data_IF_248963480962
#
_entry.id   IF_248963480962
#
_cell.length_a   1.000
_cell.length_b   1.000
_cell.length_c   1.000
_cell.angle_alpha   90.00
_cell.angle_beta   90.00
_cell.angle_gamma   90.00
#
_symmetry.space_group_name_H-M   'P 1'
#
loop_
_entity.id
_entity.type
_entity.pdbx_description
1 polymer ?
#
# COMPACT_ATOMS: atom_id res chain seq x y z
N UNK A 1 -15.02 -0.74 25.78
CA UNK A 1 -16.00 -0.90 24.39
C UNK A 1 -15.50 -2.26 23.59
N UNK A 2 -16.53 -2.51 22.66
CA UNK A 2 -16.61 -4.02 22.29
C UNK A 2 -16.51 -3.61 20.55
N UNK A 3 -15.99 -4.15 19.81
CA UNK A 3 -15.81 -3.77 18.02
C UNK A 3 -15.63 -5.08 18.28
N UNK A 4 -17.08 -5.27 16.92
CA UNK A 4 -16.92 -6.32 16.10
C UNK A 4 -16.32 -5.71 14.94
N UNK A 5 -15.38 -6.58 13.84
CA UNK A 5 -14.93 -6.35 12.77
C UNK A 5 -15.23 -7.26 11.66
N UNK A 6 -15.84 -6.84 10.67
CA UNK A 6 -16.34 -7.80 9.45
C UNK A 6 -14.79 -8.01 8.13
N UNK A 7 -14.61 -8.97 7.83
CA UNK A 7 -13.68 -8.81 7.06
C UNK A 7 -12.43 -8.74 8.04
N UNK A 8 -11.96 -9.18 9.02
CA UNK A 8 -11.18 -8.51 10.06
C UNK A 8 -9.57 -9.43 9.66
N UNK A 9 -9.38 -10.36 8.77
CA UNK A 9 -8.19 -10.63 8.54
C UNK A 9 -7.56 -10.13 6.84
N UNK A 10 -8.01 -8.81 6.60
CA UNK A 10 -7.74 -8.53 5.34
C UNK A 10 -6.87 -7.65 5.83
N UNK A 11 -5.60 -7.07 5.22
CA UNK A 11 -4.30 -6.39 5.40
C UNK A 11 -5.02 -4.58 5.57
N UNK A 12 -6.25 -3.97 5.28
CA UNK A 12 -6.77 -3.13 5.76
C UNK A 12 -7.94 -3.08 7.06
N UNK A 13 -7.99 -3.96 7.38
CA UNK A 13 -9.03 -4.20 8.52
C UNK A 13 -7.73 -4.66 9.85
N UNK A 14 -7.07 -5.79 9.54
CA UNK A 14 -6.85 -6.54 10.49
C UNK A 14 -5.44 -5.32 11.13
N UNK A 15 -4.61 -4.68 10.68
CA UNK A 15 -3.80 -3.95 11.61
C UNK A 15 -4.53 -2.75 12.40
N UNK A 16 -5.91 -2.79 11.84
CA UNK A 16 -6.59 -1.61 12.46
C UNK A 16 -7.09 -2.02 13.88
N UNK A 17 -7.41 -3.64 13.66
CA UNK A 17 -7.46 -4.16 14.72
C UNK A 17 -6.35 -4.58 15.63
N UNK A 18 -5.32 -4.75 15.22
CA UNK A 18 -4.21 -4.91 16.76
C UNK A 18 -3.99 -3.45 16.85
N UNK A 19 -4.19 -2.47 16.14
CA UNK A 19 -4.06 -1.21 16.99
C UNK A 19 -5.18 -1.06 18.14
N UNK A 20 -6.45 -1.09 17.53
CA UNK A 20 -7.60 -1.05 18.95
C UNK A 20 -7.30 -2.12 19.40
N UNK A 21 -6.90 -2.92 19.64
CA UNK A 21 -6.62 -3.85 20.61
C UNK A 21 -5.56 -3.73 21.81
N UNK A 22 -4.90 -3.39 20.76
CA UNK A 22 -3.79 -2.22 21.57
C UNK A 22 -3.59 -1.01 22.33
N UNK A 23 -4.78 -0.32 21.92
CA UNK A 23 -5.40 1.06 22.33
C UNK A 23 -6.32 0.27 23.93
N UNK A 24 -6.13 -0.87 23.93
CA UNK A 24 -7.19 -1.19 25.38
C UNK A 24 -8.87 -1.36 25.30
N UNK A 25 -9.67 -1.91 23.36
CA UNK A 25 -10.39 -2.11 23.07
C UNK A 25 -10.73 -3.51 22.91
N UNK A 26 -11.58 -3.94 23.60
CA UNK A 26 -12.43 -5.62 23.11
C UNK A 26 -12.67 -5.77 21.93
N UNK A 27 -11.87 -6.14 21.05
CA UNK A 27 -11.91 -6.54 19.72
C UNK A 27 -12.19 -8.18 19.14
N UNK A 28 -13.22 -8.26 18.45
CA UNK A 28 -13.21 -9.58 18.07
C UNK A 28 -13.87 -9.31 16.68
N UNK A 29 -14.08 -10.73 15.38
CA UNK A 29 -14.66 -10.52 14.12
C UNK A 29 -14.54 -11.59 13.29
N UNK A 30 -15.06 -11.64 12.32
CA UNK A 30 -15.34 -12.94 10.88
C UNK A 30 -14.62 -12.56 9.81
N UNK A 31 -14.17 -13.51 9.16
CA UNK A 31 -13.83 -13.82 7.77
C UNK A 31 -14.15 -14.68 6.79
N UNK A 32 -14.11 -14.67 5.73
CA UNK A 32 -14.69 -15.84 5.00
C UNK A 32 -13.29 -16.82 5.19
N UNK A 33 -12.14 -16.39 5.17
CA UNK A 33 -10.77 -17.07 5.26
C UNK A 33 -9.95 -16.66 5.99
N UNK A 34 -8.57 -17.14 6.07
CA UNK A 34 -7.20 -16.83 7.14
C UNK A 34 -6.58 -15.57 5.65
N UNK A 35 -6.94 -14.47 5.90
CA UNK A 35 -6.03 -13.44 5.11
C UNK A 35 -4.41 -13.27 5.66
N UNK A 36 -3.75 -12.37 5.01
CA UNK A 36 -2.56 -11.93 5.80
C UNK A 36 -2.31 -11.96 6.44
N UNK A 37 -3.31 -11.16 7.70
CA UNK A 37 -3.23 -10.85 9.49
C UNK A 37 -3.25 -11.70 9.93
N UNK A 38 -4.29 -12.99 9.80
CA UNK A 38 -4.61 -13.62 10.40
C UNK A 38 -3.61 -14.32 11.72
N UNK A 39 -2.61 -14.56 11.87
CA UNK A 39 -1.15 -14.80 12.35
C UNK A 39 -0.88 -13.88 13.39
N UNK A 40 -1.31 -12.98 13.01
CA UNK A 40 -0.99 -11.98 13.89
C UNK A 40 -2.08 -11.54 14.50
N UNK A 41 -2.88 -11.54 14.58
CA UNK A 41 -4.35 -11.23 15.08
C UNK A 41 -4.33 -12.23 16.04
N UNK A 42 -4.57 -13.43 15.94
CA UNK A 42 -4.83 -14.49 16.92
C UNK A 42 -3.51 -14.76 18.07
N UNK A 43 -2.19 -14.17 17.56
CA UNK A 43 -1.04 -13.93 18.63
C UNK A 43 -1.76 -12.61 19.43
N UNK A 44 -1.68 -11.74 19.13
CA UNK A 44 -2.38 -10.32 19.55
C UNK A 44 -3.49 -11.08 20.78
N UNK A 45 -4.57 -12.29 20.85
CA UNK A 45 -5.41 -12.77 21.36
C UNK A 45 -6.59 -12.36 21.17
N UNK A 46 -6.89 -11.99 19.59
CA UNK A 46 -8.40 -11.39 18.84
C UNK A 46 -9.20 -12.72 18.62
N UNK A 47 -10.14 -12.71 19.05
CA UNK A 47 -11.07 -13.61 18.72
C UNK A 47 -11.49 -13.48 17.37
N UNK A 48 -11.13 -14.04 16.28
CA UNK A 48 -11.41 -14.56 14.37
C UNK A 48 -12.52 -15.66 14.42
N UNK A 49 -13.67 -15.55 13.98
CA UNK A 49 -14.08 -16.57 12.92
C UNK A 49 -13.87 -16.61 11.99
N UNK A 50 -13.50 -17.65 11.20
CA UNK A 50 -13.26 -17.75 10.05
C UNK A 50 -13.89 -18.84 9.25
N UNK A 51 -14.77 -18.74 7.90
CA UNK A 51 -15.94 -19.58 7.02
C UNK A 51 -16.98 -18.43 6.69
N UNK A 52 -18.18 -19.46 6.70
CA UNK A 52 -19.26 -18.56 6.43
C UNK A 52 -19.45 -17.49 7.22
N UNK A 53 -20.02 -16.20 6.81
CA UNK A 53 -19.94 -15.26 7.59
C UNK A 53 -21.83 -14.80 7.54
N UNK A 54 -22.60 -16.35 8.43
CA UNK A 54 -23.76 -16.91 8.41
C UNK A 54 -24.87 -15.70 9.56
N UNK A 55 -23.75 -15.08 10.36
CA UNK A 55 -24.29 -14.60 11.61
C UNK A 55 -24.54 -15.42 12.83
N UNK A 56 -24.41 -16.40 12.70
CA UNK A 56 -23.87 -17.19 14.52
C UNK A 56 -23.01 -16.72 15.16
N UNK A 57 -21.80 -16.80 14.67
CA UNK A 57 -20.68 -15.41 15.80
C UNK A 57 -21.11 -14.12 16.19
N UNK A 58 -21.22 -13.67 15.29
CA UNK A 58 -21.74 -12.17 15.33
C UNK A 58 -23.31 -12.04 16.77
N UNK A 59 -24.23 -13.28 16.34
CA UNK A 59 -25.38 -13.27 17.18
C UNK A 59 -24.53 -13.32 18.76
N UNK A 60 -23.61 -14.65 18.68
CA UNK A 60 -22.99 -15.25 20.12
C UNK A 60 -22.33 -13.61 20.88
N UNK A 61 -21.40 -12.81 19.96
CA UNK A 61 -21.02 -11.59 20.16
C UNK A 61 -21.86 -10.48 20.98
N UNK A 62 -23.23 -10.41 19.97
CA UNK A 62 -24.00 -9.28 20.41
C UNK A 62 -24.50 -9.78 21.70
N UNK A 63 -24.71 -11.50 22.17
CA UNK A 63 -25.34 -11.69 23.59
C UNK A 63 -24.37 -10.36 24.57
N UNK A 64 -23.10 -10.70 24.02
CA UNK A 64 -21.63 -10.16 24.93
C UNK A 64 -21.71 -9.01 24.99
N UNK A 65 -22.58 -8.52 24.16
CA UNK A 65 -22.81 -7.04 24.01
C UNK A 65 -21.86 -6.29 23.50
N UNK A 66 -22.27 -5.68 21.79
CA UNK A 66 -21.19 -5.03 20.99
C UNK A 66 -21.00 -3.81 21.03
N UNK A 67 -20.51 -2.76 21.13
CA UNK A 67 -20.97 -1.23 21.23
C UNK A 67 -20.98 -0.84 19.46
N UNK A 68 -20.11 -1.47 18.53
CA UNK A 68 -19.50 -1.00 16.78
C UNK A 68 -19.51 -2.15 15.90
N UNK A 69 -20.39 -2.17 14.82
CA UNK A 69 -19.52 -2.92 14.00
C UNK A 69 -19.39 -2.18 13.08
N UNK A 70 -17.82 -2.43 12.46
CA UNK A 70 -17.06 -2.16 11.86
C UNK A 70 -16.81 -3.05 10.53
N UNK A 71 -17.29 -2.67 9.53
CA UNK A 71 -16.96 -3.31 8.08
C UNK A 71 -16.08 -2.70 6.83
N UNK A 72 -16.16 -3.77 6.24
CA UNK A 72 -14.68 -3.77 4.74
C UNK A 72 -15.55 -2.55 3.60
N UNK A 73 -15.29 -1.83 2.88
CA UNK A 73 -16.08 -0.88 1.65
C UNK A 73 -16.61 -2.07 1.15
N UNK A 74 -15.48 -3.69 0.78
CA UNK A 74 -16.15 -4.94 -0.03
C UNK A 74 -17.30 -5.16 0.49
N UNK A 75 -17.90 -5.22 1.64
CA UNK A 75 -18.94 -5.90 2.10
C UNK A 75 -19.87 -5.33 1.66
N UNK A 76 -21.18 -6.07 0.68
CA UNK A 76 -22.52 -5.64 0.06
C UNK A 76 -23.40 -5.40 1.09
N UNK A 77 -24.19 -4.43 0.88
CA UNK A 77 -25.13 -3.68 2.05
C UNK A 77 -26.27 -4.79 2.31
N UNK A 78 -26.43 -6.06 1.47
CA UNK A 78 -27.34 -6.84 1.59
C UNK A 78 -26.46 -8.21 2.52
N UNK A 79 -25.53 -7.79 3.13
CA UNK A 79 -24.69 -8.81 4.06
C UNK A 79 -25.15 -9.07 5.19
N UNK A 80 -25.20 -10.49 5.78
CA UNK A 80 -26.25 -11.36 6.93
C UNK A 80 -25.52 -10.56 7.93
N UNK A 81 -23.99 -9.89 8.12
CA UNK A 81 -23.75 -9.89 9.20
C UNK A 81 -24.16 -8.12 9.63
N UNK A 82 -24.35 -7.59 8.67
CA UNK A 82 -24.22 -6.05 8.99
C UNK A 82 -25.71 -5.62 8.89
N UNK A 83 -26.43 -6.57 8.14
CA UNK A 83 -28.37 -7.06 8.70
C UNK A 83 -28.42 -6.75 9.69
N UNK A 84 -27.85 -7.66 10.21
CA UNK A 84 -27.71 -8.16 11.71
C UNK A 84 -27.68 -7.39 12.84
N UNK A 85 -26.60 -6.56 12.21
CA UNK A 85 -26.26 -5.10 13.19
C UNK A 85 -26.84 -4.20 13.09
N UNK A 86 -27.40 -3.86 12.21
CA UNK A 86 -28.16 -2.76 12.06
C UNK A 86 -29.36 -2.91 12.73
N UNK A 87 -30.07 -4.18 12.63
CA UNK A 87 -32.21 -4.47 13.60
C UNK A 87 -31.09 -4.73 15.14
N UNK A 88 -30.15 -5.10 14.76
CA UNK A 88 -29.75 -4.91 16.97
C UNK A 88 -29.07 -3.62 17.43
N UNK A 89 -29.50 -2.45 16.20
CA UNK A 89 -29.08 -0.99 16.55
C UNK A 89 -27.96 -0.62 16.97
N UNK A 90 -27.13 -1.01 16.67
CA UNK A 90 -25.81 -1.17 16.71
C UNK A 90 -25.36 -0.08 15.95
N UNK A 91 -24.15 0.35 16.28
CA UNK A 91 -23.47 1.65 15.40
C UNK A 91 -22.87 0.86 14.19
N UNK A 92 -22.84 1.26 13.01
CA UNK A 92 -22.35 0.23 11.89
C UNK A 92 -21.67 1.35 11.22
N UNK A 93 -20.57 1.40 10.71
CA UNK A 93 -19.33 2.39 10.22
C UNK A 93 -18.54 1.30 8.94
N UNK A 94 -18.06 2.57 8.25
CA UNK A 94 -16.60 1.73 7.35
C UNK A 94 -15.48 1.54 7.87
N UNK A 95 -14.11 1.63 7.83
CA UNK A 95 -13.03 1.35 8.37
C UNK A 95 -12.64 2.62 8.59
N UNK A 96 -13.00 3.14 7.89
CA UNK A 96 -12.26 4.91 7.87
C UNK A 96 -13.07 6.02 8.72
N UNK A 97 -13.73 5.58 8.69
CA UNK A 97 -14.84 6.21 10.57
C UNK A 97 -14.52 5.83 11.30
N UNK A 98 -13.95 4.53 11.88
CA UNK A 98 -13.31 3.93 13.03
C UNK A 98 -12.08 4.49 13.01
N UNK A 99 -11.25 4.49 12.11
CA UNK A 99 -9.61 4.63 12.33
C UNK A 99 -9.47 6.40 12.44
N UNK A 100 -10.61 7.36 12.15
CA UNK A 100 -10.92 8.75 12.44
C UNK A 100 -11.03 8.58 14.09
N UNK A 101 -11.70 8.27 14.23
CA UNK A 101 -12.41 8.20 15.75
C UNK A 101 -11.34 7.51 16.46
N UNK A 102 -10.42 6.34 16.31
CA UNK A 102 -9.82 5.92 16.82
C UNK A 102 -8.37 6.83 17.56
N UNK A 103 -7.60 7.55 16.35
CA UNK A 103 -6.90 8.42 16.10
C UNK A 103 -7.27 10.16 16.85
N UNK A 104 -8.37 10.42 16.61
CA UNK A 104 -9.10 11.23 17.90
C UNK A 104 -8.86 11.21 18.85
N UNK A 105 -9.81 10.05 19.43
CA UNK A 105 -9.83 9.28 20.77
C UNK A 105 -8.62 9.11 21.51
N UNK A 106 -7.08 9.03 20.83
CA UNK A 106 -6.13 9.03 21.05
C UNK A 106 -5.44 10.12 21.31
N UNK A 107 -5.62 10.88 20.49
CA UNK A 107 -5.21 12.51 20.59
C UNK A 107 -3.87 12.51 19.62
N UNK A 108 -3.99 11.28 18.40
CA UNK A 108 -2.50 11.63 18.44
C UNK A 108 -2.54 12.45 16.62
N UNK A 109 -1.03 12.58 16.68
CA UNK A 109 -0.82 13.88 15.09
C UNK A 109 -0.57 12.47 14.07
N UNK A 110 -2.01 12.70 13.28
CA UNK A 110 -1.67 12.35 11.98
C UNK A 110 -0.76 12.12 11.01
N UNK A 111 0.15 11.74 10.51
CA UNK A 111 0.94 11.44 9.70
C UNK A 111 0.00 10.83 8.43
N UNK A 112 -0.46 11.45 7.36
CA UNK A 112 -0.68 10.56 6.42
C UNK A 112 -0.34 10.27 4.88
N UNK A 113 0.10 9.14 4.34
CA UNK A 113 0.49 8.98 3.32
C UNK A 113 -0.79 9.27 2.20
N UNK A 114 -0.76 9.50 1.46
CA UNK A 114 -1.76 9.73 0.49
C UNK A 114 -1.13 10.02 -0.83
N UNK A 115 -1.60 9.26 -2.41
CA UNK A 115 -0.98 9.02 -3.74
C UNK A 115 -1.55 8.18 -4.79
N UNK A 116 -1.23 8.22 -6.09
CA UNK A 116 -1.55 7.06 -6.52
C UNK A 116 -0.76 5.92 -6.55
N UNK A 117 0.64 6.00 -6.37
CA UNK A 117 1.84 5.92 -6.12
C UNK A 117 2.63 5.38 -5.24
N UNK A 118 3.50 4.65 -4.61
CA UNK A 118 4.59 4.96 -3.34
C UNK A 118 3.84 5.00 -2.25
N UNK A 119 2.42 4.74 -1.76
CA UNK A 119 1.62 5.14 -0.57
C UNK A 119 2.61 3.82 0.29
N UNK A 120 2.36 2.97 -0.24
CA UNK A 120 2.56 1.26 1.19
C UNK A 120 4.26 1.34 1.38
N UNK A 121 4.82 1.46 0.43
CA UNK A 121 6.67 1.78 0.43
C UNK A 121 6.96 2.83 1.22
N UNK A 122 6.49 4.40 0.99
CA UNK A 122 6.64 5.36 1.62
C UNK A 122 6.31 5.43 2.99
N UNK A 123 5.13 4.49 3.45
CA UNK A 123 4.10 4.24 4.68
C UNK A 123 4.78 3.38 5.57
N UNK A 124 5.72 2.33 4.38
CA UNK A 124 6.37 1.37 5.72
C UNK A 124 8.27 2.08 6.00
N UNK A 125 8.27 2.67 5.17
CA UNK A 125 9.51 3.33 5.32
C UNK A 125 9.62 4.87 6.52
N UNK A 126 8.75 5.40 6.29
CA UNK A 126 8.35 5.97 7.37
C UNK A 126 7.91 5.11 8.82
N UNK A 127 7.69 4.07 8.99
CA UNK A 127 7.44 3.45 10.00
C UNK A 127 8.54 2.64 10.43
N UNK A 128 9.59 2.40 9.48
CA UNK A 128 10.62 1.88 9.81
C UNK A 128 11.79 2.67 10.47
N UNK A 129 11.85 4.03 9.91
CA UNK A 129 12.59 5.23 9.85
C UNK A 129 12.25 5.58 11.69
N UNK A 130 11.18 5.71 11.65
CA UNK A 130 10.44 6.05 13.11
C UNK A 130 10.67 5.31 14.20
N UNK A 131 11.06 3.60 13.98
CA UNK A 131 10.96 3.18 15.24
C UNK A 131 12.36 2.83 15.51
N UNK A 132 13.48 2.83 13.91
CA UNK A 132 15.16 3.08 14.54
C UNK A 132 15.02 4.28 15.15
N UNK A 133 14.72 5.66 15.00
CA UNK A 133 14.79 6.59 15.71
C UNK A 133 14.09 6.71 16.54
N UNK A 134 13.67 5.89 17.71
CA UNK A 134 12.62 5.85 18.95
C UNK A 134 11.67 6.63 18.62
N UNK A 135 10.96 7.13 17.57
CA UNK A 135 9.89 7.86 17.97
C UNK A 135 8.56 7.39 18.42
N UNK A 136 7.37 8.17 19.14
CA UNK A 136 6.64 7.55 19.13
C UNK A 136 5.58 7.84 18.90
N UNK A 137 5.27 6.74 17.74
CA UNK A 137 4.53 6.25 16.86
C UNK A 137 3.62 5.32 16.53
N UNK A 138 2.38 5.37 17.00
CA UNK A 138 1.73 4.07 16.33
C UNK A 138 1.17 4.10 14.94
N UNK A 139 0.79 3.25 14.28
CA UNK A 139 0.72 2.99 12.77
C UNK A 139 -0.39 2.18 12.34
N UNK A 140 -0.19 1.82 11.33
CA UNK A 140 -1.36 0.93 10.21
C UNK A 140 -0.81 1.15 8.86
N UNK A 141 -0.25 -0.35 8.51
CA UNK A 141 0.12 -0.37 7.08
C UNK A 141 -0.43 -1.60 6.57
N UNK A 142 -0.68 -1.29 5.33
CA UNK A 142 -1.69 -1.97 4.27
C UNK A 142 -0.89 -3.23 3.32
N UNK A 143 0.07 -3.48 4.39
CA UNK A 143 1.30 -5.36 4.10
C UNK A 143 1.28 -5.54 5.01
N UNK A 144 1.93 -6.74 4.89
CA UNK A 144 2.70 -7.31 6.15
C UNK A 144 4.55 -6.77 6.03
N UNK A 145 4.79 -6.16 7.51
CA UNK A 145 5.91 -6.09 8.08
C UNK A 145 7.20 -7.13 8.20
N UNK A 146 7.98 -7.43 7.87
CA UNK A 146 8.83 -8.35 8.20
C UNK A 146 9.88 -8.13 9.21
N UNK A 147 9.84 -6.69 9.99
CA UNK A 147 9.95 -6.15 10.90
C UNK A 147 9.38 -5.63 12.33
N UNK A 148 8.39 -5.83 11.84
CA UNK A 148 7.03 -5.22 13.06
C UNK A 148 5.75 -6.07 12.57
N UNK A 149 4.67 -5.82 13.64
CA UNK A 149 3.56 -6.08 13.02
C UNK A 149 3.11 -5.33 12.14
N UNK A 150 1.94 -5.59 11.02
CA UNK A 150 1.08 -4.39 10.41
C UNK A 150 0.43 -3.39 10.99
N UNK A 151 -0.19 -3.70 12.61
CA UNK A 151 -0.67 -2.21 13.06
C UNK A 151 0.20 -2.45 14.71
N UNK A 152 0.49 -1.55 15.44
CA UNK A 152 0.76 -1.07 16.26
C UNK A 152 0.58 0.52 17.25
N UNK A 153 0.36 0.32 18.54
CA UNK A 153 -0.04 1.41 19.04
C UNK A 153 0.43 1.30 20.17
N UNK A 154 1.04 2.24 21.29
CA UNK A 154 1.60 2.24 22.44
C UNK A 154 1.28 3.25 23.34
N UNK A 155 1.16 3.02 24.72
CA UNK A 155 0.45 4.59 25.06
C UNK A 155 1.41 5.27 25.62
N UNK A 156 1.46 6.51 25.21
CA UNK A 156 2.11 7.57 25.07
C UNK A 156 2.81 7.99 23.97
N UNK A 157 1.69 7.11 22.43
CA UNK A 157 2.73 7.65 21.34
C UNK A 157 2.05 9.22 20.92
N UNK A 158 2.64 9.67 20.31
CA UNK A 158 2.38 10.93 19.79
C UNK A 158 1.74 11.26 18.14
N UNK A 159 2.23 10.30 17.56
CA UNK A 159 2.57 10.32 16.10
C UNK A 159 1.61 9.07 15.64
N UNK A 160 0.09 8.84 14.36
CA UNK A 160 -0.15 8.07 13.79
C UNK A 160 0.35 7.66 12.06
N UNK A 161 1.06 6.82 12.03
CA UNK A 161 1.41 6.73 10.96
C UNK A 161 0.32 5.79 9.89
N UNK A 162 -0.25 6.40 8.58
CA UNK A 162 -1.52 5.99 7.91
C UNK A 162 -1.16 6.05 6.53
N UNK A 163 -1.37 5.17 6.18
CA UNK A 163 -1.90 4.93 4.10
C UNK A 163 -3.14 5.55 4.28
N UNK A 164 -3.15 6.45 3.89
CA UNK A 164 -4.66 7.35 3.52
C UNK A 164 -5.02 6.55 1.99
N UNK A 165 -5.83 5.61 1.57
CA UNK A 165 -6.60 5.50 0.26
C UNK A 165 -7.41 6.82 0.08
N UNK A 166 -7.23 7.03 -1.68
CA UNK A 166 -7.62 8.03 -2.78
C UNK A 166 -9.11 7.02 -3.01
N UNK A 167 -8.80 6.14 -3.21
CA UNK A 167 -10.18 4.96 -3.35
C UNK A 167 -11.56 5.35 -2.60
N UNK A 168 -12.54 5.65 -3.09
CA UNK A 168 -13.98 6.13 -2.69
C UNK A 168 -13.83 7.34 -1.82
N UNK A 169 -12.78 8.29 -1.93
CA UNK A 169 -12.74 9.51 -1.81
C UNK A 169 -12.39 9.55 0.26
N UNK A 170 -11.90 7.85 0.46
CA UNK A 170 -11.58 7.78 2.14
C UNK A 170 -10.41 8.92 2.48
N UNK A 171 -9.57 9.07 2.16
CA UNK A 171 -9.02 10.31 2.40
C UNK A 171 -9.24 11.23 2.90
N UNK A 172 -9.90 11.70 2.62
CA UNK A 172 -10.82 12.88 2.64
C UNK A 172 -11.82 13.63 4.04
N UNK A 173 -11.86 11.93 4.56
CA UNK A 173 -12.35 11.90 6.05
C UNK A 173 -11.48 12.52 6.82
N UNK A 174 -9.64 12.56 6.62
CA UNK A 174 -9.02 12.93 7.69
C UNK A 174 -8.32 14.35 7.52
N UNK A 175 -8.03 14.45 8.69
CA UNK A 175 -7.24 16.26 8.42
C UNK A 175 -5.97 15.69 9.17
N UNK A 176 -4.85 15.43 8.08
CA UNK A 176 -3.63 15.07 8.51
C UNK A 176 -3.06 16.23 9.16
N UNK A 177 -2.09 16.05 10.45
CA UNK A 177 -1.06 16.49 10.81
C UNK A 177 -0.10 17.17 9.75
N UNK A 178 0.04 15.81 8.97
CA UNK A 178 1.09 15.58 8.05
C UNK A 178 0.95 15.22 6.91
N UNK A 179 0.19 15.63 5.50
CA UNK A 179 0.47 14.60 4.64
C UNK A 179 1.04 14.57 4.04
N UNK A 180 2.16 13.26 3.42
CA UNK A 180 3.08 12.74 2.37
C UNK A 180 2.77 12.31 1.31
N UNK A 181 2.71 12.78 0.33
CA UNK A 181 2.20 12.47 -1.30
C UNK A 181 3.42 12.35 -2.13
N UNK A 182 3.77 11.19 -2.55
CA UNK A 182 4.54 10.64 -3.24
C UNK A 182 4.36 10.54 -4.66
N UNK A 183 2.84 10.31 -5.23
CA UNK A 183 3.09 10.62 -6.33
C UNK A 183 1.35 10.92 -6.93
N UNK A 184 0.91 11.53 -7.93
CA UNK A 184 -0.49 12.01 -7.86
C UNK A 184 -0.84 12.13 -9.86
N UNK A 185 -1.37 10.83 -10.27
CA UNK A 185 -1.70 10.28 -11.27
C UNK A 185 -2.88 10.20 -11.76
N UNK A 186 -3.40 10.22 -12.66
CA UNK A 186 -4.97 10.00 -12.71
C UNK A 186 -5.47 8.12 -12.55
N UNK A 187 -6.41 7.76 -11.81
CA UNK A 187 -6.69 6.46 -11.17
C UNK A 187 -8.13 6.49 -11.21
N UNK A 188 -8.43 5.02 -10.90
CA UNK A 188 -9.66 5.25 -10.37
C UNK A 188 -11.23 5.91 -11.19
N UNK A 189 -11.21 5.73 -12.32
CA UNK A 189 -12.07 6.44 -12.84
C UNK A 189 -13.58 6.51 -12.53
N UNK A 190 -14.23 4.77 -12.49
CA UNK A 190 -15.37 4.80 -11.12
C UNK A 190 -15.76 5.48 -10.55
N UNK A 191 -15.02 6.21 -9.80
CA UNK A 191 -14.90 7.06 -8.73
C UNK A 191 -14.64 8.47 -8.81
N UNK A 192 -14.20 8.71 -9.89
CA UNK A 192 -13.75 9.89 -10.25
C UNK A 192 -13.83 10.16 -11.80
N UNK A 193 -15.06 10.17 -12.36
CA UNK A 193 -15.12 10.68 -13.81
C UNK A 193 -14.35 11.33 -14.53
N UNK A 194 -13.54 12.18 -14.16
CA UNK A 194 -12.48 13.00 -14.77
C UNK A 194 -11.20 12.91 -14.25
N UNK A 195 -9.75 13.32 -14.89
CA UNK A 195 -8.81 13.58 -14.09
C UNK A 195 -8.87 15.09 -12.81
N UNK A 196 -9.70 16.30 -13.68
CA UNK A 196 -9.74 17.14 -12.59
C UNK A 196 -10.06 16.87 -11.02
N UNK A 197 -11.48 15.79 -11.51
CA UNK A 197 -12.21 15.62 -10.26
C UNK A 197 -11.16 14.98 -9.24
N UNK A 198 -10.26 13.71 -9.58
CA UNK A 198 -8.86 13.39 -9.08
C UNK A 198 -7.97 14.31 -8.52
N UNK A 199 -7.90 15.27 -9.76
CA UNK A 199 -7.03 16.15 -8.97
C UNK A 199 -7.32 17.01 -7.76
N UNK A 200 -8.91 17.44 -8.09
CA UNK A 200 -9.68 18.44 -6.80
C UNK A 200 -9.44 17.45 -5.62
N UNK A 201 -9.69 16.11 -5.62
CA UNK A 201 -9.95 15.58 -4.24
C UNK A 201 -8.45 15.55 -3.44
N UNK A 202 -7.59 15.45 -4.21
CA UNK A 202 -5.88 15.91 -3.96
C UNK A 202 -5.44 17.31 -3.89
N UNK A 203 -6.27 18.42 -4.10
CA UNK A 203 -6.28 19.52 -3.94
C UNK A 203 -6.95 20.37 -2.47
N UNK A 204 -8.36 19.19 -2.49
CA UNK A 204 -9.01 19.25 -0.94
C UNK A 204 -8.05 18.49 0.02
N UNK A 205 -7.62 17.68 0.16
CA UNK A 205 -6.68 16.33 1.09
C UNK A 205 -5.42 17.46 1.26
N UNK A 206 -4.80 18.25 0.34
CA UNK A 206 -3.98 19.28 1.28
C UNK A 206 -4.77 20.59 1.44
N UNK A 207 -5.13 20.96 1.69
CA UNK A 207 -6.19 22.37 2.25
C UNK A 207 -6.57 21.47 3.31
N UNK A 208 -6.71 20.50 3.91
CA UNK A 208 -7.26 19.95 5.16
C UNK A 208 -6.39 19.53 5.98
N UNK A 209 -5.10 19.74 5.35
CA UNK A 209 -3.51 19.14 6.06
C UNK A 209 -3.17 20.35 6.61
N UNK A 210 -2.14 19.92 7.58
CA UNK A 210 -1.72 20.86 8.49
C UNK A 210 -0.57 21.48 7.85
N UNK A 211 0.53 20.11 7.44
CA UNK A 211 1.53 20.52 6.58
C UNK A 211 1.80 19.66 5.55
N UNK A 212 2.28 19.64 4.23
CA UNK A 212 2.67 18.70 2.97
C UNK A 212 3.82 18.49 2.87
N UNK A 213 4.15 17.25 2.69
CA UNK A 213 5.40 16.80 1.49
C UNK A 213 5.61 16.26 0.40
N UNK A 214 5.46 17.08 -0.92
CA UNK A 214 4.96 16.39 -1.95
C UNK A 214 5.96 15.96 -3.27
N UNK A 215 6.09 14.87 -3.55
CA UNK A 215 7.13 15.01 -4.77
C UNK A 215 6.43 15.80 -6.45
N UNK A 216 6.92 16.82 -6.14
CA UNK A 216 6.35 17.28 -7.39
C UNK A 216 7.70 17.87 -8.66
N UNK A 217 7.54 17.84 -9.77
CA UNK A 217 7.60 18.56 -10.63
C UNK A 217 9.49 18.04 -10.37
N UNK A 218 9.87 16.78 -10.31
CA UNK A 218 11.24 16.23 -9.98
C UNK A 218 12.18 16.72 -8.39
N UNK A 219 11.15 17.46 -7.58
CA UNK A 219 11.53 17.98 -6.05
C UNK A 219 10.57 17.17 -4.88
N UNK A 220 11.07 17.40 -4.69
CA UNK A 220 10.61 17.61 -3.17
C UNK A 220 10.09 18.62 -2.71
N UNK A 221 9.27 18.88 -1.98
CA UNK A 221 8.20 20.08 -1.32
C UNK A 221 8.18 20.06 -0.19
N UNK A 222 8.37 21.25 0.67
CA UNK A 222 7.50 21.01 2.04
C UNK A 222 6.34 22.88 1.93
N UNK A 223 5.28 22.48 2.24
CA UNK A 223 4.52 23.68 2.63
C UNK A 223 3.65 23.48 3.67
N UNK A 224 3.36 24.64 4.32
CA UNK A 224 2.46 25.04 5.23
C UNK A 224 0.93 25.60 5.17
N UNK A 225 -0.02 24.69 5.37
CA UNK A 225 -1.61 24.86 4.54
C UNK A 225 -2.07 26.13 4.94
N UNK A 226 -2.17 25.79 6.38
CA UNK A 226 -2.48 26.75 7.58
C UNK A 226 -2.11 28.11 7.86
N UNK A 227 -1.09 28.67 7.49
CA UNK A 227 -0.54 30.13 7.41
C UNK A 227 -1.34 31.05 6.52
N UNK A 228 -0.84 32.33 7.10
CA UNK A 228 -1.88 33.21 6.46
C UNK A 228 -0.64 33.61 4.96
N UNK A 229 0.05 33.30 4.67
CA UNK A 229 1.13 33.32 3.35
C UNK A 229 1.31 31.57 3.52
N UNK A 230 1.34 31.23 2.02
CA UNK A 230 1.67 30.10 1.67
C UNK A 230 3.19 29.95 1.74
N UNK A 231 3.84 29.08 2.62
CA UNK A 231 4.90 28.91 2.53
C UNK A 231 4.80 27.50 1.68
N UNK A 232 5.99 27.41 0.61
CA UNK A 232 6.67 26.57 0.25
C UNK A 232 8.72 26.56 -0.21
N UNK A 233 8.90 25.39 0.44
CA UNK A 233 10.25 25.31 0.40
C UNK A 233 10.37 23.76 -0.08
N UNK A 234 11.49 23.66 -0.75
CA UNK A 234 12.62 22.75 -1.21
C UNK A 234 12.96 21.53 0.03
N UNK A 235 12.43 20.59 0.46
CA UNK A 235 12.66 19.75 1.46
C UNK A 235 14.49 19.28 1.81
N UNK A 236 14.58 19.43 2.64
CA UNK A 236 16.04 18.72 3.22
C UNK A 236 16.59 17.52 2.39
N UNK A 237 15.86 16.49 2.98
CA UNK A 237 16.23 15.23 1.87
C UNK A 237 16.03 15.28 0.17
N UNK A 238 16.84 14.49 -0.53
CA UNK A 238 16.43 14.54 -2.04
C UNK A 238 16.92 13.21 -2.14
N UNK A 239 15.86 12.76 -3.51
CA UNK A 239 16.16 11.26 -3.71
C UNK A 239 17.68 11.07 -4.25
N UNK A 240 18.53 11.84 -4.21
CA UNK A 240 19.75 11.58 -4.80
C UNK A 240 20.98 11.22 -3.54
N UNK A 241 20.08 11.80 -2.63
CA UNK A 241 20.56 10.94 -1.06
C UNK A 241 20.58 9.92 -0.54
N UNK A 242 19.93 9.00 -1.18
CA UNK A 242 20.15 7.56 -1.09
C UNK A 242 20.49 6.58 -2.70
N UNK A 243 20.92 5.27 -1.80
CA UNK A 243 21.59 4.34 -2.58
C UNK A 243 20.78 3.13 -3.14
N UNK A 244 19.52 3.41 -2.75
CA UNK A 244 18.65 2.72 -3.18
C UNK A 244 18.11 2.06 -4.75
N UNK A 245 18.52 1.21 -5.48
CA UNK A 245 17.67 0.70 -6.53
C UNK A 245 16.56 1.27 -6.98
N UNK A 246 16.54 1.75 -8.48
CA UNK A 246 15.30 2.62 -8.75
C UNK A 246 15.00 3.66 -8.08
N UNK A 247 14.65 5.20 -9.42
CA UNK A 247 14.41 6.58 -8.70
C UNK A 247 13.10 6.69 -7.94
N UNK A 248 12.18 5.92 -7.96
CA UNK A 248 10.97 5.57 -6.99
C UNK A 248 11.30 5.15 -6.06
N UNK A 249 12.13 4.04 -5.83
CA UNK A 249 12.26 4.30 -4.64
C UNK A 249 13.15 4.96 -3.46
N UNK A 250 13.70 5.75 -4.11
CA UNK A 250 14.98 7.15 -3.49
C UNK A 250 14.22 7.52 -3.65
N UNK A 251 12.81 7.83 -4.22
CA UNK A 251 11.75 9.21 -3.84
C UNK A 251 11.49 9.44 -2.90
N UNK A 252 10.28 7.89 -2.61
CA UNK A 252 9.98 7.39 -1.61
C UNK A 252 10.72 7.20 -0.12
N UNK A 253 11.96 6.82 -0.04
CA UNK A 253 12.72 7.00 0.97
C UNK A 253 13.48 8.67 1.52
N UNK A 254 13.40 9.40 0.50
CA UNK A 254 13.42 10.81 0.33
C UNK A 254 11.78 11.59 1.28
N UNK A 255 10.95 11.32 0.49
CA UNK A 255 9.74 11.52 1.54
C UNK A 255 9.82 11.26 2.53
N UNK A 256 10.10 9.52 3.29
CA UNK A 256 10.04 9.28 4.50
C UNK A 256 11.23 9.59 5.26
N UNK A 257 12.63 10.31 4.68
CA UNK A 257 13.53 10.89 5.65
C UNK A 257 12.52 12.33 6.09
N UNK A 258 12.30 13.23 4.98
CA UNK A 258 11.54 14.70 5.22
C UNK A 258 10.18 14.50 6.74
N UNK A 259 9.43 13.24 6.15
CA UNK A 259 8.74 13.50 6.97
C UNK A 259 9.44 12.86 8.87
N UNK A 260 9.69 11.75 9.03
CA UNK A 260 10.38 11.29 10.13
C UNK A 260 11.56 12.77 10.52
N UNK A 261 11.89 13.67 9.68
CA UNK A 261 12.34 14.35 10.62
C UNK A 261 12.02 16.16 10.74
N UNK A 262 10.56 16.21 10.09
CA UNK A 262 9.30 16.94 10.58
C UNK A 262 8.86 16.48 11.72
N UNK A 263 8.90 14.92 12.41
CA UNK A 263 8.63 14.27 13.40
C UNK A 263 9.80 15.08 14.61
N UNK A 264 10.74 14.72 14.20
CA UNK A 264 11.45 14.68 15.22
C UNK A 264 12.10 16.56 15.16
N UNK A 265 11.54 17.09 14.28
CA UNK A 265 11.87 18.79 15.07
C UNK A 265 10.67 18.99 15.50
N UNK A 266 9.46 18.61 15.22
CA UNK A 266 8.20 18.98 16.20
C UNK A 266 8.62 18.32 17.66
N UNK A 267 9.16 16.99 17.81
CA UNK A 267 9.44 16.79 19.13
C UNK A 267 10.80 17.57 20.12
N UNK A 268 11.02 18.01 19.29
CA UNK A 268 12.61 18.97 20.05
C UNK A 268 11.98 20.51 20.13
N UNK A 269 10.92 21.16 19.21
CA UNK A 269 10.62 22.36 19.74
C UNK A 269 9.60 22.09 20.83
N UNK A 270 8.35 20.94 21.05
CA UNK A 270 7.63 20.75 22.65
C UNK A 270 9.09 20.90 23.64
N UNK A 271 10.07 20.92 23.57
CA UNK A 271 10.78 20.58 24.53
C UNK A 271 11.90 21.99 24.37
N UNK A 272 11.61 22.61 23.01
CA UNK A 272 12.70 24.19 22.96
C UNK A 272 13.62 24.03 22.70
N UNK A 273 13.79 22.99 22.05
CA UNK A 273 15.43 22.83 21.53
C UNK A 273 15.34 23.19 19.98
N UNK A 274 16.12 23.92 19.51
CA UNK A 274 15.78 23.59 18.01
C UNK A 274 17.37 23.43 17.29
N UNK A 275 16.78 22.48 16.31
CA UNK A 275 17.41 21.51 15.63
C UNK A 275 17.58 21.88 14.07
N UNK A 276 18.63 22.12 13.73
CA UNK A 276 18.85 22.66 12.20
C UNK A 276 20.33 21.93 11.79
N UNK A 277 19.83 20.57 11.65
CA UNK A 277 20.78 19.64 11.01
C UNK A 277 20.29 18.27 10.47
N UNK A 278 21.08 18.42 9.43
CA UNK A 278 20.61 17.38 8.50
C UNK A 278 21.02 16.26 9.04
N UNK A 279 20.64 14.69 9.42
CA UNK A 279 21.45 14.02 10.21
C UNK A 279 22.05 12.64 9.24
N UNK A 280 23.08 11.70 8.86
CA UNK A 280 23.25 10.88 7.64
C UNK A 280 22.61 9.70 8.58
N UNK A 281 22.56 9.70 10.27
CA UNK A 281 21.61 8.54 10.40
C UNK A 281 19.98 7.94 9.92
N UNK A 282 19.66 8.96 8.88
CA UNK A 282 18.37 8.74 8.48
C UNK A 282 18.13 8.35 6.73
N UNK A 283 19.75 8.78 6.34
CA UNK A 283 19.94 8.31 4.89
C UNK A 283 20.43 6.95 5.33
N UNK A 284 21.12 6.18 6.49
CA UNK A 284 22.03 5.09 6.61
C UNK A 284 20.65 4.13 6.61
N UNK A 285 19.84 4.64 7.54
CA UNK A 285 18.86 3.93 8.17
C UNK A 285 17.72 3.10 7.02
N UNK A 286 17.19 4.37 6.04
CA UNK A 286 16.70 4.18 4.96
C UNK A 286 17.27 3.52 3.47
N UNK A 287 18.90 3.54 3.95
CA UNK A 287 19.32 2.63 3.03
C UNK A 287 19.32 1.06 3.32
N UNK A 288 19.25 0.64 4.07
CA UNK A 288 19.18 -0.86 5.06
C UNK A 288 17.75 -0.69 5.72
N UNK A 289 16.08 -0.31 4.50
CA UNK A 289 15.29 -0.49 4.47
C UNK A 289 15.05 -1.61 3.84
N UNK A 290 14.48 -3.00 4.52
CA UNK A 290 13.79 -4.17 4.41
C UNK A 290 12.63 -4.02 3.59
N UNK A 291 12.70 -4.97 2.30
CA UNK A 291 11.85 -4.95 1.67
C UNK A 291 10.38 -5.29 2.12
N UNK A 292 9.34 -4.85 1.97
CA UNK A 292 7.97 -5.74 2.63
C UNK A 292 6.91 -6.27 1.65
N UNK A 293 6.20 -6.71 2.05
CA UNK A 293 5.74 -7.71 1.43
C UNK A 293 5.33 -7.34 -0.46
N UNK A 294 5.41 -7.90 -1.35
CA UNK A 294 4.86 -7.59 -2.59
C UNK A 294 5.45 -6.26 -3.24
N UNK A 295 6.44 -6.29 -2.88
CA UNK A 295 7.02 -4.49 -3.07
C UNK A 295 8.46 -4.57 -3.38
N UNK A 296 8.53 -5.49 -4.51
CA UNK A 296 10.18 -5.66 -4.95
C UNK A 296 10.42 -6.96 -4.40
N UNK A 297 9.81 -7.78 -3.44
CA UNK A 297 10.18 -8.92 -2.51
C UNK A 297 11.09 -9.93 -3.46
N UNK A 298 12.30 -10.29 -3.29
CA UNK A 298 12.87 -11.45 -3.47
C UNK A 298 11.71 -12.29 -2.77
N UNK A 299 12.05 -13.97 -3.25
CA UNK A 299 11.36 -14.50 -2.70
C UNK A 299 12.66 -15.91 -3.08
N UNK A 300 13.50 -16.01 -3.80
CA UNK A 300 14.00 -16.84 -4.04
C UNK A 300 15.52 -16.19 -4.68
N UNK A 301 16.59 -17.04 -4.94
CA UNK A 301 17.43 -16.56 -5.51
C UNK A 301 17.35 -15.91 -7.03
N UNK A 302 17.27 -15.04 -7.00
CA UNK A 302 17.12 -13.92 -8.51
C UNK A 302 15.75 -13.89 -9.15
N UNK A 303 14.40 -14.28 -8.37
CA UNK A 303 13.67 -14.31 -8.42
C UNK A 303 12.48 -13.57 -7.33
N UNK A 304 11.60 -12.42 -7.84
CA UNK A 304 11.13 -11.45 -7.40
C UNK A 304 9.83 -11.26 -7.91
N UNK A 305 9.23 -10.48 -6.52
CA UNK A 305 7.67 -10.46 -7.07
C UNK A 305 7.62 -8.96 -6.46
N UNK A 306 6.53 -8.42 -7.64
CA UNK A 306 5.85 -6.87 -7.17
C UNK A 306 4.30 -6.51 -7.10
N UNK A 307 3.79 -5.81 -6.71
CA UNK A 307 2.29 -5.29 -6.63
C UNK A 307 1.93 -4.54 -7.90
N UNK A 308 2.70 -3.99 -8.68
CA UNK A 308 2.84 -3.19 -9.73
C UNK A 308 1.73 -3.91 -10.87
N UNK A 309 0.64 -3.14 -10.97
CA UNK A 309 -0.62 -3.43 -12.19
C UNK A 309 -0.84 -2.01 -12.75
N UNK A 310 -0.31 -1.19 -12.85
CA UNK A 310 -0.26 -0.20 -13.62
C UNK A 310 0.75 0.36 -14.62
N UNK A 311 0.55 0.78 -15.71
CA UNK A 311 1.76 1.41 -16.64
C UNK A 311 2.80 1.89 -15.62
N UNK A 312 3.05 2.96 -15.37
CA UNK A 312 3.85 3.49 -14.53
C UNK A 312 4.29 2.99 -13.39
N UNK A 313 3.66 2.43 -12.89
CA UNK A 313 4.42 1.33 -11.90
C UNK A 313 4.94 -0.17 -12.23
N UNK A 314 5.11 -0.21 -13.47
CA UNK A 314 5.39 -1.31 -14.28
C UNK A 314 7.20 -0.64 -14.59
N UNK A 315 7.10 0.39 -15.34
CA UNK A 315 7.85 1.17 -15.63
C UNK A 315 9.13 1.39 -14.18
N UNK A 316 8.76 1.90 -13.30
CA UNK A 316 9.32 2.08 -12.13
C UNK A 316 9.98 0.52 -11.36
N UNK A 317 8.99 -0.52 -11.50
CA UNK A 317 9.39 -1.93 -11.07
C UNK A 317 10.58 -2.23 -12.01
N UNK A 318 10.47 -2.39 -13.11
CA UNK A 318 11.60 -2.56 -14.26
C UNK A 318 12.84 -1.77 -14.24
N UNK A 319 12.50 -0.48 -13.84
CA UNK A 319 13.97 0.19 -13.26
C UNK A 319 14.55 -0.18 -12.40
N UNK A 320 13.58 -0.44 -11.00
CA UNK A 320 14.40 -1.15 -9.81
C UNK A 320 15.07 -2.47 -10.18
N UNK A 321 14.39 -3.32 -11.02
CA UNK A 321 14.78 -4.78 -11.42
C UNK A 321 15.94 -4.48 -12.46
N UNK A 322 16.17 -3.35 -12.96
CA UNK A 322 17.10 -3.53 -14.24
C UNK A 322 18.72 -2.98 -13.49
N UNK A 323 18.77 -1.83 -12.83
CA UNK A 323 19.44 -1.49 -11.68
C UNK A 323 20.00 -3.18 -10.66
N UNK A 324 18.46 -4.19 -9.75
CA UNK A 324 19.33 -5.05 -9.38
C UNK A 324 19.60 -5.65 -9.78
N UNK A 325 19.76 -6.47 -11.01
CA UNK A 325 19.96 -6.99 -12.12
C UNK A 325 21.87 -6.66 -12.30
N UNK A 326 22.19 -5.94 -12.63
CA UNK A 326 23.47 -5.19 -12.88
C UNK A 326 24.21 -5.22 -11.88
N UNK A 327 23.64 -5.11 -10.43
CA UNK A 327 24.85 -4.84 -9.23
C UNK A 327 25.21 -6.48 -8.90
N UNK A 328 23.72 -7.79 -9.30
CA UNK A 328 23.88 -8.65 -9.08
C UNK A 328 24.60 -9.77 -10.54
N UNK A 329 25.34 -9.01 -11.22
CA UNK A 329 25.69 -9.47 -12.44
C UNK A 329 25.17 -10.35 -13.40
N UNK A 330 23.68 -10.08 -13.43
CA UNK A 330 22.98 -10.88 -14.61
C UNK A 330 22.89 -9.88 -15.76
N UNK A 331 22.65 -10.90 -16.38
CA UNK A 331 22.02 -10.42 -18.13
C UNK A 331 20.97 -9.43 -18.66
N UNK A 332 19.89 -9.51 -17.36
CA UNK A 332 18.72 -8.75 -17.65
C UNK A 332 17.70 -9.30 -17.46
N UNK A 333 16.21 -8.96 -17.43
CA UNK A 333 15.33 -8.57 -16.79
C UNK A 333 14.22 -9.54 -17.62
N UNK A 334 13.82 -10.84 -16.64
CA UNK A 334 12.25 -11.71 -17.79
C UNK A 334 11.31 -10.80 -15.93
N UNK A 335 10.19 -10.42 -17.15
CA UNK A 335 8.94 -10.01 -16.78
C UNK A 335 7.86 -11.35 -16.95
N UNK A 336 6.91 -11.90 -15.67
CA UNK A 336 6.28 -11.93 -15.88
C UNK A 336 4.77 -11.63 -15.48
N UNK A 337 3.97 -10.77 -15.82
CA UNK A 337 2.88 -9.83 -16.03
C UNK A 337 1.29 -10.46 -15.65
N UNK A 338 0.65 -9.92 -14.78
CA UNK A 338 -1.07 -10.13 -14.79
C UNK A 338 -1.77 -9.05 -14.47
N UNK A 339 -1.96 -8.49 -15.86
CA UNK A 339 -3.36 -7.27 -15.57
C UNK A 339 -4.29 -7.79 -14.64
N UNK A 340 -5.09 -6.63 -13.89
CA UNK A 340 -5.55 -6.60 -12.50
C UNK A 340 -7.06 -5.61 -13.63
N UNK A 341 -8.03 -6.30 -13.02
CA UNK A 341 -9.70 -5.81 -13.31
C UNK A 341 -9.64 -5.20 -15.09
N UNK A 342 -10.84 -5.74 -15.73
CA UNK A 342 -10.84 -5.75 -17.63
C UNK A 342 -11.32 -4.21 -17.35
N UNK A 343 -11.96 -3.75 -16.54
CA UNK A 343 -12.18 -2.14 -16.65
C UNK A 343 -11.40 -1.21 -16.86
N UNK A 344 -9.86 -1.26 -15.53
CA UNK A 344 -8.59 -0.55 -15.77
C UNK A 344 -8.34 -0.67 -17.13
N UNK A 345 -8.28 -2.37 -17.44
CA UNK A 345 -7.10 -2.23 -18.53
C UNK A 345 -7.62 -1.63 -19.85
N UNK A 346 -9.10 -1.53 -20.19
CA UNK A 346 -9.37 -0.44 -21.51
C UNK A 346 -9.17 1.21 -21.42
N UNK A 347 -8.76 1.19 -20.06
CA UNK A 347 -8.54 2.65 -19.68
C UNK A 347 -7.07 3.21 -19.84
N UNK A 348 -6.10 2.54 -19.29
CA UNK A 348 -4.76 2.46 -19.21
C UNK A 348 -3.59 1.67 -20.44
N UNK A 349 -4.57 1.08 -21.40
CA UNK A 349 -4.15 0.26 -22.46
C UNK A 349 -2.98 1.04 -23.69
N UNK A 350 -3.65 2.16 -23.18
CA UNK A 350 -2.51 3.09 -24.20
C UNK A 350 -0.88 3.60 -23.65
N UNK A 351 -1.33 3.28 -22.35
CA UNK A 351 0.24 3.11 -21.53
C UNK A 351 1.04 2.58 -21.28
N UNK A 352 0.76 1.12 -22.01
CA UNK A 352 1.54 -0.34 -22.17
C UNK A 352 2.37 -0.08 -22.85
N UNK A 353 1.92 1.06 -24.11
CA UNK A 353 2.86 1.10 -25.22
C UNK A 353 4.71 0.45 -25.25
N UNK A 354 4.93 1.57 -23.88
CA UNK A 354 6.42 1.48 -23.40
C UNK A 354 7.17 1.38 -22.62
N UNK A 355 6.16 0.51 -21.51
CA UNK A 355 6.06 -0.13 -20.15
C UNK A 355 7.07 -1.37 -19.77
N UNK A 356 7.12 -1.54 -20.76
CA UNK A 356 7.88 -3.07 -20.89
C UNK A 356 9.50 -2.89 -21.38
N UNK A 357 9.77 -1.00 -22.05
CA UNK A 357 11.52 -1.39 -22.53
C UNK A 357 12.00 -1.42 -21.75
N UNK A 358 13.32 -2.61 -22.28
CA UNK A 358 14.20 -2.79 -21.56
C UNK A 358 14.20 -4.17 -20.77
N UNK A 359 13.06 -4.59 -20.96
CA UNK A 359 12.75 -6.54 -20.51
C UNK A 359 13.26 -6.92 -21.58
N UNK A 360 14.17 -8.19 -21.23
CA UNK A 360 14.78 -9.27 -22.11
C UNK A 360 13.51 -9.76 -22.48
N UNK A 361 12.51 -10.85 -22.01
CA UNK A 361 11.18 -11.72 -22.57
C UNK A 361 10.21 -10.67 -21.54
N UNK A 362 8.80 -10.73 -22.02
CA UNK A 362 7.67 -10.58 -21.15
C UNK A 362 6.83 -11.89 -21.51
N UNK A 363 6.38 -12.47 -20.57
CA UNK A 363 5.33 -13.67 -20.53
C UNK A 363 4.04 -12.92 -20.08
N UNK A 364 3.09 -12.27 -20.58
CA UNK A 364 1.72 -11.66 -20.65
C UNK A 364 0.80 -12.70 -19.91
N UNK A 365 -0.04 -12.97 -19.16
CA UNK A 365 -0.86 -13.44 -18.60
C UNK A 365 -2.01 -13.29 -18.72
N UNK A 366 -3.33 -13.62 -19.40
CA UNK A 366 -4.52 -13.21 -18.78
C UNK A 366 -4.95 -12.16 -17.58
N UNK A 367 -5.58 -11.70 -17.92
CA UNK A 367 -6.30 -10.57 -17.13
C UNK A 367 -7.02 -11.48 -15.43
N UNK A 368 -6.96 -10.46 -14.26
CA UNK A 368 -7.68 -11.34 -13.40
C UNK A 368 -8.28 -10.36 -13.45
N UNK A 369 -9.96 -10.97 -13.36
CA UNK A 369 -10.75 -10.46 -13.42
C UNK A 369 -11.70 -10.47 -11.98
N UNK A 370 -12.10 -8.99 -11.70
CA UNK A 370 -12.48 -8.74 -10.53
C UNK A 370 -13.22 -7.15 -10.07
N UNK A 371 -14.79 -7.22 -9.83
CA UNK A 371 -15.56 -5.69 -10.50
C UNK A 371 -15.64 -5.49 -11.74
N UNK A 372 -15.88 -6.37 -12.56
CA UNK A 372 -16.13 -6.04 -14.27
C UNK A 372 -16.96 -5.49 -14.12
N UNK A 373 -16.89 -4.09 -15.27
CA UNK A 373 -17.71 -3.95 -16.32
C UNK A 373 -18.41 -4.75 -17.13
N UNK A 374 -19.68 -5.46 -17.30
CA UNK A 374 -20.23 -6.66 -17.54
C UNK A 374 -20.67 -5.82 -19.58
N UNK A 375 -20.54 -5.11 -19.73
CA UNK A 375 -20.96 -4.16 -21.12
C UNK A 375 -19.47 -4.39 -21.75
N UNK A 376 -17.73 -4.49 -20.87
CA UNK A 376 -16.56 -4.49 -21.44
C UNK A 376 -16.09 -6.37 -22.15
N UNK A 377 -16.11 -6.19 -23.39
CA UNK A 377 -15.25 -7.51 -23.63
C UNK A 377 -13.84 -7.81 -23.16
N UNK A 378 -13.19 -8.76 -22.74
CA UNK A 378 -11.93 -8.91 -21.93
C UNK A 378 -11.14 -8.75 -23.14
N UNK A 379 -9.94 -7.99 -23.06
CA UNK A 379 -8.87 -7.74 -23.89
C UNK A 379 -7.94 -8.88 -23.38
N UNK A 380 -7.95 -9.80 -24.87
CA UNK A 380 -6.65 -10.79 -24.42
C UNK A 380 -5.06 -10.41 -24.53
N UNK A 381 -4.64 -11.08 -23.67
CA UNK A 381 -3.15 -10.75 -24.18
C UNK A 381 -2.83 -10.34 -24.93
N UNK A 382 -2.82 -11.18 -26.57
CA UNK A 382 -2.45 -10.78 -27.75
C UNK A 382 -2.82 -9.59 -27.76
N UNK A 383 -3.73 -8.90 -27.71
CA UNK A 383 -4.35 -7.63 -28.51
C UNK A 383 -4.10 -6.53 -27.54
N UNK A 384 -2.87 -7.04 -26.39
CA UNK A 384 -2.31 -6.02 -25.76
C UNK A 384 -0.23 -6.06 -26.32
N UNK A 385 -0.25 -7.37 -26.55
CA UNK A 385 0.86 -7.46 -27.17
C UNK A 385 1.45 -6.67 -28.69
N UNK A 386 -0.15 -6.69 -29.15
CA UNK A 386 0.24 -6.10 -30.54
C UNK A 386 0.30 -4.56 -30.43
N UNK A 387 0.43 -3.92 -29.07
CA UNK A 387 0.47 -2.43 -29.24
C UNK A 387 1.60 -2.02 -28.87
N UNK A 388 2.48 -3.20 -28.35
CA UNK A 388 3.45 -2.54 -27.30
C UNK A 388 5.09 -2.33 -28.46
N UNK A 389 5.63 -1.49 -28.29
CA UNK A 389 6.55 -1.05 -29.07
C UNK A 389 8.29 -1.65 -29.26
N UNK A 390 8.00 -2.79 -28.38
CA UNK A 390 8.79 -3.86 -28.40
C UNK A 390 7.85 -5.32 -28.34
N UNK A 391 7.39 -5.48 -28.76
CA UNK A 391 6.30 -6.63 -29.61
C UNK A 391 7.07 -7.85 -29.55
N UNK A 392 8.42 -7.28 -29.91
CA UNK A 392 9.07 -9.25 -30.58
C UNK A 392 9.77 -9.61 -28.87
N UNK A 393 9.97 -9.13 -27.63
CA UNK A 393 10.09 -10.10 -26.42
C UNK A 393 8.81 -10.28 -26.05
N UNK A 394 7.82 -9.74 -26.41
CA UNK A 394 6.48 -10.27 -25.22
C UNK A 394 5.84 -11.56 -26.20
N UNK A 395 5.05 -12.48 -25.15
CA UNK A 395 4.15 -13.66 -25.64
C UNK A 395 2.96 -13.57 -24.22
N UNK A 396 2.10 -14.13 -25.29
CA UNK A 396 1.11 -14.67 -24.45
C UNK A 396 1.29 -16.01 -23.69
N UNK A 397 1.12 -16.00 -22.48
CA UNK A 397 1.41 -17.06 -21.46
C UNK A 397 0.23 -17.34 -20.45
N UNK A 398 0.31 -18.94 -19.98
CA UNK A 398 -0.46 -19.01 -19.15
C UNK A 398 0.27 -19.72 -17.69
N UNK A 399 -0.13 -19.84 -16.18
CA UNK A 399 0.45 -20.37 -15.45
C UNK A 399 0.57 -22.00 -15.08
N UNK A 400 0.85 -22.86 -16.02
CA UNK A 400 1.50 -24.00 -15.95
C UNK A 400 2.90 -24.55 -16.42
N UNK A 401 3.27 -25.65 -16.33
CA UNK A 401 4.50 -26.19 -16.54
C UNK A 401 5.76 -25.99 -17.97
N UNK A 402 4.72 -25.61 -18.78
CA UNK A 402 5.55 -24.67 -20.18
C UNK A 402 6.22 -23.65 -19.78
N UNK A 403 5.45 -22.55 -19.00
CA UNK A 403 5.64 -21.40 -18.51
C UNK A 403 7.06 -21.73 -17.28
N UNK A 404 6.63 -23.09 -16.82
CA UNK A 404 7.92 -23.03 -15.76
C UNK A 404 9.22 -23.12 -15.95
N UNK A 405 9.10 -24.24 -17.49
CA UNK A 405 10.20 -24.75 -18.20
C UNK A 405 11.08 -23.52 -18.94
N UNK A 406 10.29 -22.66 -19.70
CA UNK A 406 10.92 -20.94 -19.91
C UNK A 406 11.51 -20.24 -18.99
N UNK A 407 11.00 -19.90 -17.78
CA UNK A 407 11.27 -19.63 -16.67
C UNK A 407 12.88 -20.18 -16.17
N UNK A 408 12.84 -21.27 -16.07
CA UNK A 408 13.99 -21.83 -16.00
C UNK A 408 15.40 -21.90 -16.64
N UNK A 409 14.85 -21.89 -17.54
CA UNK A 409 15.77 -21.67 -18.64
C UNK A 409 16.42 -20.26 -18.72
N UNK A 410 15.49 -18.95 -18.61
CA UNK A 410 15.96 -18.17 -18.32
C UNK A 410 16.80 -17.71 -16.74
N UNK A 411 16.70 -18.44 -15.57
CA UNK A 411 16.87 -18.42 -14.44
C UNK A 411 18.35 -19.32 -14.71
N UNK A 412 18.63 -20.48 -15.50
CA UNK A 412 19.86 -20.78 -15.72
C UNK A 412 20.78 -20.18 -16.95
N UNK A 413 20.73 -19.06 -17.91
CA UNK A 413 20.93 -18.44 -18.63
C UNK A 413 21.32 -17.30 -17.62
N UNK A 414 21.50 -16.93 -16.06
CA UNK A 414 22.06 -15.25 -15.91
C UNK A 414 20.99 -14.55 -16.10
N UNK A 415 19.81 -14.92 -16.19
CA UNK A 415 18.49 -13.95 -16.09
C UNK A 415 17.94 -13.60 -14.56
N UNK A 416 17.75 -12.34 -14.15
CA UNK A 416 16.62 -11.69 -12.98
C UNK A 416 14.92 -12.29 -13.76
N UNK A 417 14.48 -12.86 -12.52
CA UNK A 417 13.07 -12.91 -13.23
C UNK A 417 11.96 -12.36 -11.81
N UNK A 418 11.31 -11.62 -12.56
CA UNK A 418 10.13 -10.84 -11.31
C UNK A 418 8.67 -10.72 -12.25
N UNK A 419 8.14 -10.99 -10.88
CA UNK A 419 6.35 -11.34 -11.25
C UNK A 419 5.96 -10.10 -10.76
N UNK A 420 5.33 -9.71 -11.57
CA UNK A 420 4.47 -8.08 -11.10
C UNK A 420 3.05 -8.20 -11.59
N UNK A 421 1.73 -7.90 -10.42
CA UNK A 421 0.70 -8.51 -10.50
C UNK A 421 0.07 -8.31 -9.05
N UNK A 422 -0.99 -7.63 -8.96
CA UNK A 422 -2.33 -7.20 -8.04
C UNK A 422 -2.86 -8.77 -7.55
N UNK A 423 -3.10 -9.61 -8.32
CA UNK A 423 -3.58 -10.56 -8.47
C UNK A 423 -2.94 -12.12 -7.67
N UNK A 424 -3.93 -13.06 -7.95
CA UNK A 424 -3.51 -14.51 -7.70
C UNK A 424 -1.64 -14.96 -7.77
N UNK A 425 -1.70 -14.80 -9.45
CA UNK A 425 -0.42 -15.33 -9.87
C UNK A 425 0.73 -15.36 -8.67
N UNK A 426 0.54 -14.75 -7.85
CA UNK A 426 1.35 -14.67 -6.42
C UNK A 426 2.03 -15.63 -5.70
N UNK A 427 0.47 -16.57 -5.45
CA UNK A 427 0.33 -17.85 -4.79
C UNK A 427 0.84 -18.32 -5.63
N UNK A 428 0.90 -18.54 -6.90
CA UNK A 428 1.41 -19.90 -7.84
C UNK A 428 3.07 -19.89 -7.91
N UNK A 429 3.20 -17.96 -8.11
CA UNK A 429 4.48 -17.99 -8.02
C UNK A 429 5.37 -18.39 -6.80
N UNK A 430 5.04 -17.49 -5.81
CA UNK A 430 5.29 -18.82 -4.58
C UNK A 430 5.39 -20.09 -4.12
N UNK A 431 4.86 -20.76 -4.94
CA UNK A 431 4.29 -22.02 -4.37
C UNK A 431 6.08 -22.90 -5.62
N UNK A 432 6.20 -22.32 -6.42
CA UNK A 432 6.78 -22.86 -7.93
C UNK A 432 8.75 -22.51 -7.18
N UNK A 433 8.73 -21.42 -6.69
CA UNK A 433 9.95 -20.77 -6.11
C UNK A 433 10.17 -20.86 -4.50
N UNK A 434 9.49 -21.50 -4.13
CA UNK A 434 9.60 -21.56 -2.37
C UNK A 434 10.49 -23.17 -2.30
N UNK A 435 11.73 -23.11 -2.15
CA UNK A 435 12.32 -24.25 -1.70
C UNK A 435 12.08 -24.36 -0.65
#
# INVERSE_FOLDING_TARGET
MKVYISGISGTGMGPLALMAEAAGLEICGSDLARGAVYDELTKAGIEVAVGEQDGEFLESKLREGIDWFVYTSALPEDHTELVMAKEAGIKCTKRDDFTAFLVEKLGLKMIAVAGTHGKTTTTAMIVWAALKMNLKASYIVGTTLGFAPSGSYHKGDKYFIYEADEYDRNFLKYHPWLAVIPAVSYDHPDIYPTREDYIKAFQQFRGQSGFVIEYKNGKILEKQMMAKEDFESEAMYKSNDFSLAGEARRIDAALAANAVFFMQQNDYAERGIEVDYYTGALIETLNDFPVVGRRFERIADYVYTDYAHHPEEIVATLEIAKEEAELLGRKGVVVVYQPHQNTRQHEVKDGYRDAFVGAEKVFWLPTYLTRENPELSVIKPEEFIADLSNLDVAEAAELNDDLMQKLQFYLDNDYLLILMTAGPADEWWREKFKN
#
